data_IF_283526267116
#
_entry.id   IF_283526267116
#
_cell.length_a   1.000
_cell.length_b   1.000
_cell.length_c   1.000
_cell.angle_alpha   90.00
_cell.angle_beta   90.00
_cell.angle_gamma   90.00
#
_symmetry.space_group_name_H-M   'P 1'
#
loop_
_entity.id
_entity.type
_entity.pdbx_description
1 polymer ?
#
# COMPACT_ATOMS: atom_id res chain seq x y z
N UNK A 1 -24.66 -10.10 -13.77
CA UNK A 1 -26.01 -9.49 -12.85
C UNK A 1 -25.16 -9.50 -12.08
N UNK A 2 -24.63 -8.00 -11.39
CA UNK A 2 -24.42 -7.64 -9.99
C UNK A 2 -25.42 -7.65 -9.37
N UNK A 3 -24.84 -8.09 -7.94
CA UNK A 3 -25.78 -8.20 -6.93
C UNK A 3 -25.96 -6.98 -6.09
N UNK A 4 -26.34 -5.84 -6.50
CA UNK A 4 -26.81 -4.32 -5.64
C UNK A 4 -26.93 -4.79 -4.76
N UNK A 5 -25.99 -4.59 -3.64
CA UNK A 5 -26.53 -4.46 -2.34
C UNK A 5 -27.68 -3.68 -1.84
N UNK A 6 -29.11 -3.87 -1.76
CA UNK A 6 -30.28 -2.97 -1.46
C UNK A 6 -29.91 -2.27 -0.25
N UNK A 7 -29.09 -1.17 -0.24
CA UNK A 7 -29.04 -0.30 0.58
C UNK A 7 -31.19 -0.21 1.28
N UNK A 8 -30.92 -1.32 2.23
CA UNK A 8 -32.38 -0.49 3.39
C UNK A 8 -31.96 0.68 3.62
N UNK A 9 -32.71 2.12 4.08
CA UNK A 9 -32.76 3.44 4.19
C UNK A 9 -32.62 3.37 5.70
N UNK A 10 -31.39 2.73 6.52
CA UNK A 10 -31.34 3.12 7.77
C UNK A 10 -30.20 4.31 7.71
N UNK A 11 -30.31 5.35 8.46
CA UNK A 11 -29.29 6.38 8.75
C UNK A 11 -27.95 5.71 9.42
N UNK A 12 -27.09 6.24 8.50
CA UNK A 12 -25.70 5.77 8.75
C UNK A 12 -24.90 6.05 10.35
N UNK A 13 -25.07 4.93 10.95
CA UNK A 13 -24.13 5.02 12.25
C UNK A 13 -23.46 6.27 12.70
N UNK A 14 -23.72 7.00 13.93
CA UNK A 14 -22.59 7.95 14.41
C UNK A 14 -21.69 7.46 14.95
N UNK A 15 -20.39 7.75 14.97
CA UNK A 15 -19.05 7.05 15.79
C UNK A 15 -18.74 7.97 16.78
N UNK A 16 -18.72 7.09 17.86
CA UNK A 16 -17.86 7.98 19.16
C UNK A 16 -17.09 7.41 19.70
N UNK A 17 -15.87 8.26 20.04
CA UNK A 17 -15.10 8.04 20.59
C UNK A 17 -14.53 8.23 22.06
N UNK A 18 -14.58 7.05 23.20
CA UNK A 18 -14.65 6.98 24.27
C UNK A 18 -13.23 6.31 24.59
N UNK A 19 -12.67 6.71 25.88
CA UNK A 19 -11.24 6.40 26.83
C UNK A 19 -10.42 7.38 26.28
N UNK A 20 -9.18 7.11 26.22
CA UNK A 20 -7.96 7.73 25.76
C UNK A 20 -6.64 6.94 25.62
N UNK A 21 -5.58 7.17 25.04
CA UNK A 21 -4.59 6.50 25.44
C UNK A 21 -3.43 7.39 25.55
N UNK A 22 -2.13 6.83 26.28
CA UNK A 22 -1.01 7.71 26.67
C UNK A 22 0.13 7.48 26.05
N UNK A 23 -0.03 6.95 24.78
CA UNK A 23 0.83 7.05 23.71
C UNK A 23 0.14 7.85 22.33
N UNK A 24 1.38 8.22 21.39
CA UNK A 24 1.19 8.67 20.16
C UNK A 24 2.01 8.13 19.02
N UNK A 25 1.15 8.01 17.90
CA UNK A 25 1.48 6.82 17.13
C UNK A 25 1.79 7.62 15.68
N UNK A 26 3.46 7.51 15.29
CA UNK A 26 3.75 8.73 13.72
C UNK A 26 3.55 10.15 14.55
N UNK A 27 3.33 10.42 15.48
CA UNK A 27 2.96 12.17 15.77
C UNK A 27 1.67 12.33 16.19
N UNK A 28 0.61 11.27 16.26
CA UNK A 28 -0.84 11.64 16.34
C UNK A 28 -1.40 10.74 17.70
N UNK A 29 -2.60 11.32 17.81
CA UNK A 29 -3.08 10.60 19.44
C UNK A 29 -3.86 9.38 18.72
N UNK A 30 -4.30 8.37 19.61
CA UNK A 30 -5.55 7.72 18.78
C UNK A 30 -6.56 8.14 18.48
N UNK A 31 -7.31 8.87 19.44
CA UNK A 31 -8.60 9.77 18.73
C UNK A 31 -8.38 10.79 17.38
N UNK A 32 -7.41 11.13 17.32
CA UNK A 32 -6.73 12.06 16.06
C UNK A 32 -6.97 11.18 14.63
N UNK A 33 -6.36 9.67 14.95
CA UNK A 33 -6.16 8.43 13.95
C UNK A 33 -7.53 8.01 13.65
N UNK A 34 -8.38 7.93 14.94
CA UNK A 34 -9.94 7.54 14.43
C UNK A 34 -10.79 8.12 14.12
N UNK A 35 -10.12 10.03 14.17
CA UNK A 35 -11.21 10.78 13.61
C UNK A 35 -10.81 10.71 12.02
N UNK A 36 -9.93 10.70 11.80
CA UNK A 36 -9.68 10.24 10.51
C UNK A 36 -9.70 8.81 9.62
N UNK A 37 -9.73 8.15 10.39
CA UNK A 37 -10.59 6.47 9.61
C UNK A 37 -12.32 7.20 9.48
N UNK A 38 -12.60 7.58 10.34
CA UNK A 38 -14.26 8.56 10.38
C UNK A 38 -15.25 8.84 9.02
N UNK A 39 -13.93 9.62 9.15
CA UNK A 39 -13.80 10.46 7.96
C UNK A 39 -13.75 9.85 6.83
N UNK A 40 -12.66 9.23 6.49
CA UNK A 40 -12.72 7.85 5.46
C UNK A 40 -13.80 7.16 4.94
N UNK A 41 -14.65 6.37 5.80
CA UNK A 41 -15.90 6.00 5.69
C UNK A 41 -16.86 6.53 6.05
N UNK A 42 -16.92 7.77 5.81
CA UNK A 42 -18.27 9.08 5.76
C UNK A 42 -19.01 8.89 6.63
N UNK A 43 -18.52 8.23 8.13
CA UNK A 43 -19.19 8.17 9.61
C UNK A 43 -18.91 9.88 9.90
N UNK A 44 -20.20 10.12 10.80
CA UNK A 44 -20.24 11.10 11.38
C UNK A 44 -19.73 11.19 13.01
N UNK A 45 -18.71 11.65 12.94
CA UNK A 45 -18.28 12.12 14.60
C UNK A 45 -18.54 12.99 15.45
N UNK A 46 -19.39 12.28 16.97
CA UNK A 46 -20.13 13.01 17.63
C UNK A 46 -19.35 12.84 19.09
N UNK A 47 -19.55 14.44 19.55
CA UNK A 47 -18.85 14.59 21.05
C UNK A 47 -19.48 13.33 22.08
N UNK A 48 -20.69 13.42 21.71
CA UNK A 48 -21.35 12.59 22.87
C UNK A 48 -22.44 11.53 22.39
N UNK A 49 -23.45 10.66 22.47
CA UNK A 49 -24.46 9.74 22.40
C UNK A 49 -25.72 10.35 22.21
N UNK A 50 -26.20 10.12 20.39
CA UNK A 50 -26.64 10.35 19.90
C UNK A 50 -28.42 9.77 19.95
N UNK A 51 -29.33 9.67 20.71
CA UNK A 51 -30.29 8.16 21.21
C UNK A 51 -31.03 8.10 19.83
N UNK A 52 -31.04 8.89 18.81
CA UNK A 52 -31.72 8.86 17.76
C UNK A 52 -30.65 7.51 16.83
N UNK A 53 -29.80 7.57 16.79
CA UNK A 53 -28.81 6.89 15.73
C UNK A 53 -28.19 5.52 16.55
N UNK A 54 -28.06 4.83 15.23
CA UNK A 54 -27.50 3.58 15.82
C UNK A 54 -25.85 4.52 16.27
N UNK A 55 -24.69 4.08 17.56
CA UNK A 55 -23.35 3.96 17.49
C UNK A 55 -22.24 3.12 17.39
N UNK A 56 -21.38 3.40 17.09
CA UNK A 56 -20.28 2.98 16.40
C UNK A 56 -19.21 3.67 17.71
N UNK A 57 -19.37 2.49 18.69
CA UNK A 57 -18.64 3.03 19.82
C UNK A 57 -17.20 2.27 19.90
N UNK A 58 -16.01 3.15 20.07
CA UNK A 58 -14.65 2.96 19.76
C UNK A 58 -13.82 3.63 21.23
N UNK A 59 -12.80 2.71 21.72
CA UNK A 59 -11.99 3.41 22.68
C UNK A 59 -10.66 3.15 22.28
N UNK A 60 -10.22 4.58 22.46
CA UNK A 60 -8.73 4.82 22.00
C UNK A 60 -8.51 4.00 22.51
N UNK A 61 -8.17 4.21 23.70
CA UNK A 61 -6.50 2.99 24.36
C UNK A 61 -6.60 2.16 23.52
N UNK A 62 -6.89 1.95 22.02
CA UNK A 62 -6.70 0.87 21.37
C UNK A 62 -6.47 1.44 20.07
N UNK A 63 -5.95 0.91 18.83
CA UNK A 63 -5.37 0.88 17.56
C UNK A 63 -5.84 -0.13 16.60
N UNK A 64 -6.65 0.32 15.56
CA UNK A 64 -7.40 -0.07 14.75
C UNK A 64 -7.52 0.08 13.11
N UNK A 65 -7.28 -1.36 12.64
CA UNK A 65 -7.27 -0.85 11.16
C UNK A 65 -8.57 0.13 10.90
N UNK A 66 -8.44 0.10 9.63
CA UNK A 66 -9.52 1.18 8.72
C UNK A 66 -10.49 0.04 7.92
N UNK A 67 -10.10 -0.93 8.00
CA UNK A 67 -11.14 -1.90 7.51
C UNK A 67 -12.15 -3.16 8.80
N UNK A 68 -11.34 -2.82 10.28
CA UNK A 68 -11.89 -3.29 11.22
C UNK A 68 -13.25 -2.27 11.97
N UNK A 69 -12.81 -0.96 11.48
CA UNK A 69 -14.43 -0.17 11.85
C UNK A 69 -15.28 0.19 10.75
N UNK A 70 -14.34 -0.48 9.60
CA UNK A 70 -15.60 -0.84 8.56
C UNK A 70 -16.26 -1.54 8.68
N UNK A 71 -16.03 -2.87 8.73
CA UNK A 71 -17.01 -3.69 8.97
C UNK A 71 -17.87 -4.20 10.30
N UNK A 72 -17.01 -3.36 11.56
CA UNK A 72 -18.04 -2.88 12.59
C UNK A 72 -19.30 -2.16 12.46
N UNK A 73 -19.33 -1.09 11.81
CA UNK A 73 -20.19 -0.24 11.00
C UNK A 73 -21.22 -0.96 10.46
N UNK A 74 -20.82 -1.88 9.31
CA UNK A 74 -21.67 -2.90 8.69
C UNK A 74 -22.14 -3.61 9.49
N UNK A 75 -22.10 -3.97 10.75
CA UNK A 75 -22.92 -4.99 11.53
C UNK A 75 -23.02 -4.52 12.76
N UNK A 76 -24.38 -4.59 13.10
CA UNK A 76 -25.19 -3.67 14.33
C UNK A 76 -25.14 -5.05 15.22
N UNK A 77 -25.05 -4.73 16.19
CA UNK A 77 -24.45 -5.19 17.70
C UNK A 77 -23.45 -6.37 17.98
N UNK A 78 -22.80 -6.03 16.69
CA UNK A 78 -21.45 -6.40 17.33
C UNK A 78 -20.73 -5.65 18.00
N UNK A 79 -20.13 -6.51 18.90
CA UNK A 79 -19.01 -6.50 20.08
C UNK A 79 -17.21 -6.80 20.04
N UNK A 80 -16.52 -5.97 19.53
CA UNK A 80 -15.42 -6.42 19.09
C UNK A 80 -14.65 -6.82 19.97
N UNK A 81 -14.05 -7.88 20.11
CA UNK A 81 -13.17 -8.11 21.08
C UNK A 81 -11.90 -8.13 20.88
N UNK A 82 -10.62 -8.18 21.97
CA UNK A 82 -9.28 -8.21 21.88
C UNK A 82 -8.68 -9.68 21.92
N UNK A 83 -7.59 -10.12 22.11
CA UNK A 83 -7.32 -11.22 22.30
C UNK A 83 -7.11 -12.07 23.58
N UNK A 84 -7.23 -11.57 24.51
CA UNK A 84 -7.69 -11.55 25.86
C UNK A 84 -9.61 -11.94 26.30
N UNK A 85 -10.30 -11.61 25.00
CA UNK A 85 -11.97 -10.86 25.57
C UNK A 85 -11.96 -9.80 25.88
N UNK A 86 -11.38 -8.69 26.13
CA UNK A 86 -11.91 -7.36 26.51
C UNK A 86 -12.31 -6.66 25.17
N UNK A 87 -13.81 -6.26 25.62
CA UNK A 87 -14.35 -5.08 24.65
C UNK A 87 -13.53 -3.88 24.65
N UNK A 88 -13.64 -3.66 23.21
CA UNK A 88 -12.41 -2.60 22.62
C UNK A 88 -13.36 -1.65 22.03
N UNK A 89 -14.87 -2.24 21.08
CA UNK A 89 -15.48 -1.34 20.45
C UNK A 89 -16.52 -2.07 19.96
N UNK A 90 -17.83 -1.51 19.79
CA UNK A 90 -19.07 -2.38 19.90
C UNK A 90 -19.82 -0.93 18.83
N UNK A 91 -20.87 -1.97 18.04
CA UNK A 91 -21.81 -0.84 16.82
C UNK A 91 -23.41 -1.48 17.91
N UNK A 92 -23.91 -0.09 18.83
CA UNK A 92 -24.80 -0.08 19.58
C UNK A 92 -25.71 0.08 18.61
N UNK A 93 -27.06 -0.28 18.62
CA UNK A 93 -28.43 0.24 18.04
C UNK A 93 -28.82 1.32 19.43
N UNK A 94 -29.52 2.35 18.37
CA UNK A 94 -29.53 3.22 18.89
C UNK A 94 -29.89 3.77 20.85
N UNK A 95 -30.97 3.00 21.10
CA UNK A 95 -31.55 2.51 22.32
C UNK A 95 -30.67 2.01 23.32
N UNK A 96 -29.48 1.40 22.65
CA UNK A 96 -28.33 0.64 23.73
C UNK A 96 -27.16 1.32 23.95
N UNK A 97 -27.17 2.63 22.68
CA UNK A 97 -26.11 3.22 22.74
C UNK A 97 -25.55 4.02 23.65
N UNK A 98 -26.18 4.76 24.73
CA UNK A 98 -25.30 5.32 26.08
C UNK A 98 -24.82 3.82 27.11
N UNK A 99 -26.01 3.12 27.08
CA UNK A 99 -25.13 1.86 27.92
C UNK A 99 -24.01 1.37 27.51
N UNK A 100 -24.07 1.09 26.40
CA UNK A 100 -23.04 0.52 25.61
C UNK A 100 -21.73 1.67 25.65
N UNK A 101 -21.89 2.96 25.61
CA UNK A 101 -20.67 3.78 25.84
C UNK A 101 -20.20 4.06 27.12
N UNK A 102 -20.76 3.86 27.93
CA UNK A 102 -20.23 3.68 29.72
C UNK A 102 -20.51 2.69 29.62
N UNK A 103 -20.41 1.26 29.52
CA UNK A 103 -19.44 0.26 29.69
C UNK A 103 -18.17 -0.23 28.78
N UNK A 104 -18.03 0.60 27.49
CA UNK A 104 -16.50 0.58 27.04
C UNK A 104 -16.22 1.66 27.80
N UNK A 105 -16.27 2.65 27.95
CA UNK A 105 -15.53 4.06 28.81
C UNK A 105 -15.18 3.29 30.20
N UNK A 106 -15.80 2.42 30.75
CA UNK A 106 -15.37 1.63 32.08
C UNK A 106 -14.28 0.52 32.05
N UNK A 107 -14.57 -0.09 30.63
CA UNK A 107 -13.73 -1.35 30.40
C UNK A 107 -14.47 -2.48 30.68
N UNK A 108 -15.56 -2.07 30.90
CA UNK A 108 -16.85 -3.37 30.92
C UNK A 108 -17.13 -4.09 29.37
N UNK A 109 -17.55 -5.11 29.71
CA UNK A 109 -17.88 -5.75 28.57
C UNK A 109 -19.41 -5.54 28.35
N UNK A 110 -20.12 -4.68 26.97
CA UNK A 110 -21.23 -4.62 26.69
C UNK A 110 -22.24 -5.99 26.42
N UNK A 111 -21.48 -6.73 25.98
CA UNK A 111 -22.63 -7.92 25.58
C UNK A 111 -23.06 -8.55 26.88
N UNK A 112 -23.19 -7.97 27.73
CA UNK A 112 -24.38 -8.72 28.67
C UNK A 112 -25.47 -7.72 29.08
N UNK A 113 -25.20 -6.67 28.11
CA UNK A 113 -26.41 -5.92 28.25
C UNK A 113 -27.77 -5.96 27.61
N UNK A 114 -27.60 -6.65 26.30
CA UNK A 114 -28.78 -7.28 25.42
C UNK A 114 -28.05 -8.41 24.99
N UNK A 115 -28.77 -9.53 24.60
CA UNK A 115 -28.96 -10.31 23.84
C UNK A 115 -28.38 -10.95 22.53
N UNK A 116 -28.66 -9.45 21.78
CA UNK A 116 -28.45 -8.84 20.09
C UNK A 116 -27.21 -8.15 20.84
N UNK A 117 -26.65 -8.53 21.07
CA UNK A 117 -25.10 -7.61 21.47
C UNK A 117 -24.10 -8.62 21.47
N UNK A 118 -23.51 -8.92 20.33
CA UNK A 118 -22.45 -10.32 19.64
C UNK A 118 -21.34 -10.21 20.18
N UNK A 119 -20.29 -10.99 20.88
CA UNK A 119 -18.67 -10.96 20.69
C UNK A 119 -17.64 -11.58 19.30
N UNK A 120 -17.46 -10.71 19.09
CA UNK A 120 -16.46 -11.06 17.79
C UNK A 120 -15.00 -10.53 17.86
N UNK A 121 -13.93 -11.74 17.65
CA UNK A 121 -12.82 -11.56 17.07
C UNK A 121 -12.51 -10.37 16.18
N UNK A 122 -10.92 -10.01 15.84
CA UNK A 122 -10.74 -9.13 14.61
C UNK A 122 -10.44 -9.67 13.16
N UNK A 123 -10.78 -11.38 13.53
CA UNK A 123 -10.76 -12.07 12.80
C UNK A 123 -12.32 -12.84 12.05
N UNK A 124 -12.88 -12.67 13.44
CA UNK A 124 -14.78 -13.05 12.68
C UNK A 124 -15.41 -11.74 12.26
N UNK A 125 -14.79 -10.82 12.90
CA UNK A 125 -15.12 -9.64 12.14
C UNK A 125 -14.77 -9.11 10.76
N UNK A 126 -13.49 -9.07 10.43
CA UNK A 126 -12.30 -8.73 9.40
C UNK A 126 -12.17 -9.98 8.38
N UNK A 127 -12.16 -9.80 7.24
CA UNK A 127 -11.58 -10.33 6.14
C UNK A 127 -10.08 -10.65 6.41
N UNK A 128 -9.30 -11.89 6.66
CA UNK A 128 -7.59 -12.09 6.54
C UNK A 128 -7.04 -11.57 5.64
N UNK A 129 -8.12 -11.79 4.34
CA UNK A 129 -7.15 -11.16 2.57
C UNK A 129 -7.37 -9.89 2.61
N UNK A 130 -6.08 -9.10 2.30
CA UNK A 130 -5.97 -7.61 1.78
C UNK A 130 -5.82 -7.80 0.47
N UNK A 131 -6.76 -7.52 -0.70
CA UNK A 131 -6.59 -7.64 -2.21
C UNK A 131 -5.34 -6.44 -2.13
N UNK A 132 -5.90 -5.28 -1.83
CA UNK A 132 -4.94 -4.03 -2.34
C UNK A 132 -3.70 -4.15 -1.60
N UNK A 133 -2.98 -4.96 -0.67
CA UNK A 133 -1.84 -5.25 -0.09
C UNK A 133 -1.34 -6.67 -0.64
N UNK A 134 -2.19 -7.32 -1.16
CA UNK A 134 -1.89 -8.93 -1.76
C UNK A 134 -1.08 -10.05 -0.59
N UNK A 135 -1.70 -9.53 0.28
CA UNK A 135 -0.98 -10.22 1.62
C UNK A 135 -2.69 -10.73 2.29
N UNK A 136 -2.26 -11.46 3.29
CA UNK A 136 -3.23 -12.55 4.38
C UNK A 136 -2.62 -11.86 5.42
N UNK A 137 -2.87 -10.93 6.18
CA UNK A 137 -2.51 -10.61 7.98
C UNK A 137 -4.08 -10.12 8.44
N UNK A 138 -4.04 -10.69 9.59
CA UNK A 138 -4.63 -10.25 10.36
C UNK A 138 -5.04 -8.87 10.44
N UNK A 139 -6.58 -8.21 10.95
CA UNK A 139 -6.41 -6.94 10.70
C UNK A 139 -5.45 -6.20 12.01
N UNK A 140 -4.99 -5.11 12.16
CA UNK A 140 -4.38 -4.62 13.26
C UNK A 140 -5.21 -4.33 14.86
N UNK A 141 -5.22 -4.87 15.41
CA UNK A 141 -6.10 -4.43 17.08
C UNK A 141 -4.85 -4.20 17.53
N UNK A 142 -4.61 -3.54 18.59
CA UNK A 142 -3.31 -3.78 19.10
C UNK A 142 -3.88 -2.54 20.27
N UNK A 143 -2.92 -2.83 21.69
CA UNK A 143 -3.88 -1.39 23.09
C UNK A 143 -2.24 -0.88 22.61
N UNK A 144 -3.28 0.53 22.67
CA UNK A 144 -2.24 1.92 23.10
C UNK A 144 -1.31 2.22 24.46
N UNK A 145 -0.33 1.90 24.85
CA UNK A 145 0.35 2.12 26.00
C UNK A 145 1.38 3.03 25.68
N UNK A 146 2.47 4.00 26.23
CA UNK A 146 3.72 4.42 26.16
C UNK A 146 5.27 3.39 25.59
N UNK A 147 4.85 2.57 26.40
CA UNK A 147 5.45 0.92 25.96
C UNK A 147 5.31 -0.01 24.75
N UNK A 148 4.31 0.39 23.97
CA UNK A 148 4.14 -0.76 23.16
C UNK A 148 3.91 0.45 21.53
N UNK A 149 4.06 1.99 22.02
CA UNK A 149 4.15 2.65 20.68
C UNK A 149 4.65 2.07 19.54
N UNK A 150 5.93 1.64 20.06
CA UNK A 150 7.18 1.46 18.87
C UNK A 150 6.61 -0.22 18.39
N UNK A 151 6.11 -1.04 19.06
CA UNK A 151 5.41 -2.08 18.71
C UNK A 151 4.85 -1.92 17.45
N UNK A 152 3.52 -0.86 17.99
CA UNK A 152 2.47 -0.87 16.92
C UNK A 152 2.98 0.03 15.68
N UNK A 153 3.73 0.97 15.71
CA UNK A 153 4.27 1.57 14.40
C UNK A 153 4.81 0.39 13.77
N UNK A 154 5.29 -0.22 14.59
CA UNK A 154 6.23 -1.15 13.28
C UNK A 154 5.13 -2.15 12.61
N UNK A 155 4.04 -2.30 13.51
CA UNK A 155 3.19 -3.53 12.93
C UNK A 155 2.03 -2.93 11.71
N UNK A 156 1.45 -1.73 11.86
CA UNK A 156 0.68 -0.52 11.19
C UNK A 156 1.82 -0.73 9.52
N UNK A 157 3.20 -0.07 9.84
CA UNK A 157 4.30 0.05 8.83
C UNK A 157 4.19 -1.55 8.25
N UNK A 158 4.51 -2.59 8.94
CA UNK A 158 4.51 -3.85 8.06
C UNK A 158 3.45 -4.24 7.47
N UNK A 159 2.08 -4.03 8.15
CA UNK A 159 0.84 -4.11 7.50
C UNK A 159 0.63 -3.24 5.94
N UNK A 160 1.59 -2.15 5.83
CA UNK A 160 1.13 -1.33 5.06
C UNK A 160 2.23 -2.00 3.21
N UNK A 161 3.31 -3.18 3.56
CA UNK A 161 3.67 -3.26 2.52
C UNK A 161 2.65 -4.57 1.80
N UNK A 162 3.21 -4.07 0.10
CA UNK A 162 2.56 -5.10 -0.77
C UNK A 162 3.16 -6.67 -0.59
N UNK A 163 2.67 -7.59 -0.68
CA UNK A 163 3.25 -9.20 -0.21
C UNK A 163 3.90 -9.68 -1.96
N UNK A 164 3.61 -8.71 -3.29
CA UNK A 164 4.21 -9.30 -4.52
C UNK A 164 4.80 -7.38 -4.64
N UNK A 165 6.31 -7.75 -4.98
CA UNK A 165 6.97 -6.83 -5.38
C UNK A 165 8.37 -7.06 -5.73
N UNK A 166 8.89 -5.81 -6.25
CA UNK A 166 10.38 -6.25 -6.57
C UNK A 166 11.76 -6.50 -5.06
N UNK A 167 12.68 -7.04 -5.40
CA UNK A 167 13.43 -7.44 -4.28
C UNK A 167 14.19 -5.81 -3.91
N UNK A 168 14.29 -4.72 -4.23
CA UNK A 168 14.59 -3.83 -3.64
C UNK A 168 13.86 -3.24 -2.61
N UNK A 169 12.46 -3.29 -3.14
CA UNK A 169 11.33 -2.65 -2.27
C UNK A 169 10.82 -3.73 -0.76
N UNK A 170 11.39 -4.94 -1.56
CA UNK A 170 11.00 -5.87 -0.16
C UNK A 170 11.84 -6.92 0.58
N UNK A 171 13.07 -5.92 0.07
CA UNK A 171 14.28 -6.51 1.03
C UNK A 171 14.59 -5.37 1.89
N UNK A 172 15.41 -4.26 0.71
CA UNK A 172 16.22 -3.45 1.01
C UNK A 172 15.90 -2.14 1.40
N UNK A 173 14.40 -1.83 1.29
CA UNK A 173 13.46 -0.63 1.67
C UNK A 173 12.82 -0.39 2.92
N UNK A 174 12.24 -1.69 3.31
CA UNK A 174 11.44 -2.00 4.79
C UNK A 174 11.95 -1.13 6.26
N UNK A 175 13.39 -1.32 6.27
CA UNK A 175 13.69 -1.12 7.89
C UNK A 175 14.28 0.67 7.45
N UNK A 176 15.03 1.12 6.34
CA UNK A 176 15.00 2.36 6.55
C UNK A 176 13.99 3.08 6.20
N UNK A 177 12.64 2.65 5.02
CA UNK A 177 11.98 3.78 4.96
C UNK A 177 11.29 3.44 6.03
N UNK A 178 11.02 2.95 7.25
CA UNK A 178 10.43 2.89 8.25
C UNK A 178 11.04 3.94 9.01
N UNK A 179 11.94 4.23 9.43
CA UNK A 179 13.11 5.03 10.08
C UNK A 179 12.47 6.63 9.77
N UNK A 180 12.50 6.57 7.96
CA UNK A 180 12.39 7.86 7.43
C UNK A 180 10.89 8.40 7.28
N UNK A 181 10.31 7.59 6.87
CA UNK A 181 8.91 7.62 6.77
C UNK A 181 8.11 8.48 8.87
N UNK A 182 8.93 7.55 10.02
CA UNK A 182 8.90 8.45 10.80
C UNK A 182 9.26 9.44 11.15
N UNK A 183 10.25 9.66 10.63
CA UNK A 183 10.90 11.47 10.66
C UNK A 183 9.80 12.38 9.89
N UNK A 184 9.50 11.77 8.88
CA UNK A 184 8.70 12.70 8.22
C UNK A 184 7.57 13.09 9.00
N UNK A 185 6.76 11.62 9.29
CA UNK A 185 5.58 11.94 10.02
C UNK A 185 5.75 12.97 11.71
N UNK A 186 7.12 12.83 12.26
CA UNK A 186 7.14 13.78 13.35
C UNK A 186 7.15 15.14 12.78
N UNK A 187 7.95 15.36 11.44
CA UNK A 187 8.45 16.65 11.18
C UNK A 187 7.12 17.16 10.29
N UNK A 188 5.51 16.50 10.38
CA UNK A 188 4.57 16.58 9.91
C UNK A 188 4.26 17.09 8.40
N UNK A 189 5.20 16.35 7.77
CA UNK A 189 5.49 16.39 6.16
C UNK A 189 4.44 15.96 5.45
N UNK A 190 3.64 16.52 4.32
CA UNK A 190 2.65 15.74 3.77
C UNK A 190 3.10 14.69 2.83
N UNK A 191 2.51 13.96 2.41
CA UNK A 191 2.76 12.62 1.49
C UNK A 191 3.54 13.70 -0.12
N UNK A 192 2.49 14.76 -0.31
CA UNK A 192 3.00 15.25 -1.43
C UNK A 192 3.51 16.03 -1.62
N UNK A 193 4.24 16.57 -0.46
CA UNK A 193 5.62 17.65 -0.20
C UNK A 193 6.77 16.30 -0.30
N UNK A 194 6.68 14.93 0.08
CA UNK A 194 8.23 13.98 -0.11
C UNK A 194 7.61 13.64 -1.82
N UNK A 195 6.52 13.36 -2.59
CA UNK A 195 6.21 13.37 -3.88
C UNK A 195 7.40 14.15 -5.09
N UNK A 196 6.81 15.66 -4.45
CA UNK A 196 7.24 16.76 -5.19
C UNK A 196 9.30 16.19 -4.87
N UNK A 197 9.74 15.78 -4.02
CA UNK A 197 10.98 16.20 -4.15
C UNK A 197 11.42 14.81 -4.83
N UNK A 198 10.56 13.92 -4.58
CA UNK A 198 10.72 13.05 -5.55
C UNK A 198 10.51 13.44 -7.28
N UNK A 199 9.69 13.80 -7.60
CA UNK A 199 9.94 14.39 -8.84
C UNK A 199 11.32 15.63 -9.34
N UNK A 200 11.73 16.45 -8.58
CA UNK A 200 12.71 17.13 -8.30
C UNK A 200 13.85 16.69 -8.59
N UNK A 201 14.33 15.31 -8.01
CA UNK A 201 15.54 14.34 -7.81
C UNK A 201 14.89 13.55 -9.30
N UNK A 202 14.03 13.16 -9.94
CA UNK A 202 13.49 12.43 -11.26
C UNK A 202 13.49 13.72 -12.53
N UNK A 203 13.89 14.85 -12.25
CA UNK A 203 14.25 15.72 -13.51
C UNK A 203 15.36 15.80 -13.21
N UNK A 204 16.39 16.16 -11.81
CA UNK A 204 17.70 15.83 -11.68
C UNK A 204 18.17 14.74 -12.55
N UNK A 205 17.86 13.47 -12.04
CA UNK A 205 18.46 12.10 -12.74
C UNK A 205 18.40 11.93 -14.11
N UNK A 206 17.27 12.85 -14.91
CA UNK A 206 17.05 12.50 -16.36
C UNK A 206 17.81 13.78 -16.98
N UNK A 207 18.42 14.65 -16.49
CA UNK A 207 19.36 15.45 -16.91
C UNK A 207 20.66 15.28 -16.67
N UNK A 208 21.08 14.30 -15.59
CA UNK A 208 22.37 13.77 -15.22
C UNK A 208 22.65 12.18 -16.40
N UNK A 209 21.54 11.98 -16.26
CA UNK A 209 21.67 10.83 -17.31
C UNK A 209 22.47 11.09 -18.79
N UNK A 210 21.30 12.35 -19.36
CA UNK A 210 21.24 13.06 -20.27
C UNK A 210 22.84 13.58 -20.64
N UNK A 211 23.51 14.08 -19.57
CA UNK A 211 25.22 14.69 -19.95
C UNK A 211 26.60 13.48 -19.44
N UNK A 212 25.46 12.15 -19.44
CA UNK A 212 27.03 11.61 -19.54
C UNK A 212 27.44 11.16 -17.62
N UNK A 213 26.31 11.67 -16.86
CA UNK A 213 26.86 11.73 -15.33
C UNK A 213 25.88 11.04 -14.62
N UNK A 214 26.76 9.55 -15.18
CA UNK A 214 25.88 8.32 -14.38
C UNK A 214 26.04 8.28 -13.18
N UNK A 215 26.90 8.72 -12.32
CA UNK A 215 26.84 8.68 -11.09
C UNK A 215 26.21 9.43 -10.32
N UNK A 216 26.06 10.46 -10.51
CA UNK A 216 25.37 11.43 -9.77
C UNK A 216 23.84 11.06 -10.11
N UNK A 217 23.68 11.09 -11.06
CA UNK A 217 22.21 10.61 -12.12
C UNK A 217 21.61 9.37 -11.47
N UNK A 218 22.48 8.40 -10.64
CA UNK A 218 21.92 7.21 -9.81
C UNK A 218 21.72 6.84 -8.60
N UNK A 219 22.55 8.27 -7.65
CA UNK A 219 22.16 9.19 -6.85
C UNK A 219 20.78 9.48 -6.89
N UNK A 220 20.85 10.62 -7.62
CA UNK A 220 19.31 11.02 -7.70
C UNK A 220 18.33 9.66 -7.82
N UNK A 221 18.44 8.98 -8.81
CA UNK A 221 17.76 8.21 -8.93
C UNK A 221 17.14 6.87 -8.06
N UNK A 222 18.10 6.94 -7.44
CA UNK A 222 18.18 5.67 -6.22
C UNK A 222 17.35 6.33 -5.01
N UNK A 223 17.83 7.66 -4.74
CA UNK A 223 16.97 8.57 -3.56
C UNK A 223 15.76 8.98 -3.80
N UNK A 224 15.27 9.07 -5.23
CA UNK A 224 13.74 9.28 -5.76
C UNK A 224 13.26 8.36 -5.64
N UNK A 225 13.90 6.61 -5.62
CA UNK A 225 12.66 5.40 -5.81
C UNK A 225 12.39 5.44 -4.09
N UNK A 226 13.16 5.62 -3.15
CA UNK A 226 13.41 5.25 -2.09
C UNK A 226 12.39 6.32 -1.45
N UNK A 227 12.33 7.52 -1.84
CA UNK A 227 11.44 8.48 -1.63
C UNK A 227 9.73 8.09 -2.08
N UNK A 228 9.71 7.71 -3.14
CA UNK A 228 8.30 6.78 -3.65
C UNK A 228 7.90 5.94 -2.72
N UNK A 229 8.92 5.15 -1.88
CA UNK A 229 8.58 4.00 -0.82
C UNK A 229 8.12 4.67 0.46
N UNK A 230 8.81 6.02 0.76
CA UNK A 230 8.29 6.64 1.58
C UNK A 230 6.67 7.29 1.95
N UNK A 231 6.70 8.15 0.49
CA UNK A 231 5.67 8.77 0.52
C UNK A 231 4.42 8.14 0.90
N UNK A 232 4.09 6.70 -0.04
CA UNK A 232 2.91 5.88 -0.12
C UNK A 232 3.03 5.40 1.32
N UNK A 233 4.27 5.09 2.41
CA UNK A 233 4.08 4.82 3.47
C UNK A 233 3.33 5.61 4.17
N UNK A 234 4.06 6.90 4.52
CA UNK A 234 3.35 8.43 5.16
C UNK A 234 2.15 8.20 5.24
N UNK A 235 1.54 8.41 3.96
CA UNK A 235 0.00 8.60 3.71
C UNK A 235 -1.01 7.90 4.18
N UNK A 236 -0.40 6.29 4.16
CA UNK A 236 -1.20 4.90 4.72
C UNK A 236 -0.89 5.06 6.45
N UNK A 237 0.12 4.69 7.07
CA UNK A 237 0.39 5.25 8.09
C UNK A 237 -0.45 7.38 9.14
N UNK A 238 -0.24 7.78 8.29
CA UNK A 238 -0.94 9.07 8.75
C UNK A 238 -2.44 9.12 8.60
N UNK A 239 -3.06 8.25 7.44
CA UNK A 239 -4.30 8.15 7.06
C UNK A 239 -4.86 9.57 6.36
N UNK A 240 -3.77 9.95 5.40
CA UNK A 240 -3.47 11.18 4.26
C UNK A 240 -3.73 11.28 3.26
N UNK A 241 -4.29 9.87 2.70
CA UNK A 241 -3.75 9.79 1.21
C UNK A 241 -5.32 10.51 0.55
N UNK A 242 -5.18 10.95 -0.47
CA UNK A 242 -5.76 12.23 -1.62
C UNK A 242 -5.35 11.28 -2.29
N UNK A 243 -7.47 11.23 -3.24
CA UNK A 243 -7.54 10.70 -4.42
C UNK A 243 -6.32 11.49 -5.42
N UNK A 244 -6.67 12.98 -5.53
CA UNK A 244 -5.79 13.84 -5.94
C UNK A 244 -3.88 12.98 -5.99
N UNK A 245 -3.20 12.94 -5.05
CA UNK A 245 -2.11 12.67 -4.83
C UNK A 245 -1.73 11.17 -4.81
N UNK A 246 -2.48 10.44 -4.99
CA UNK A 246 -2.68 9.10 -5.67
C UNK A 246 -2.57 9.16 -7.11
N UNK A 247 -3.39 10.21 -7.72
CA UNK A 247 -3.38 10.02 -9.45
C UNK A 247 -1.78 10.80 -9.86
N UNK A 248 -1.88 11.88 -8.89
CA UNK A 248 -0.37 12.47 -9.13
C UNK A 248 1.20 11.60 -9.05
N UNK A 249 1.07 10.72 -8.22
CA UNK A 249 1.98 10.10 -7.49
C UNK A 249 2.20 8.78 -8.83
N UNK A 250 0.58 7.91 -9.30
CA UNK A 250 0.68 7.04 -10.22
C UNK A 250 1.34 7.50 -11.77
N UNK A 251 0.64 8.77 -11.73
CA UNK A 251 0.88 9.09 -13.26
C UNK A 251 2.02 9.48 -12.97
N UNK A 252 3.13 10.01 -12.36
CA UNK A 252 5.02 10.35 -12.63
C UNK A 252 5.66 8.65 -12.54
N UNK A 253 4.80 8.22 -12.03
CA UNK A 253 5.88 6.78 -11.87
C UNK A 253 5.30 5.93 -13.13
N UNK A 254 3.85 5.92 -13.91
CA UNK A 254 4.50 5.54 -15.20
C UNK A 254 4.84 6.25 -16.20
N UNK A 255 5.38 7.43 -16.14
CA UNK A 255 6.04 8.18 -17.34
C UNK A 255 7.25 8.62 -16.66
N UNK A 256 7.75 8.60 -15.78
CA UNK A 256 9.59 8.69 -15.90
C UNK A 256 10.32 8.08 -16.48
N UNK A 257 9.91 6.40 -16.27
CA UNK A 257 10.99 5.30 -16.78
C UNK A 257 11.43 5.53 -18.01
N UNK A 258 10.54 5.45 -18.92
CA UNK A 258 10.89 5.77 -20.32
C UNK A 258 11.57 6.82 -20.30
N UNK A 259 11.74 7.91 -20.04
CA UNK A 259 12.66 9.18 -20.08
C UNK A 259 13.74 9.02 -19.40
N UNK A 260 13.98 8.51 -18.35
CA UNK A 260 15.25 8.13 -17.85
C UNK A 260 16.10 6.65 -18.66
N UNK A 261 15.68 6.26 -19.27
CA UNK A 261 15.93 5.14 -20.24
C UNK A 261 16.50 5.42 -21.12
N UNK A 262 15.59 6.79 -21.55
CA UNK A 262 16.10 7.32 -22.89
C UNK A 262 17.38 8.61 -22.53
N UNK A 263 17.40 8.83 -21.20
CA UNK A 263 18.29 9.85 -21.45
C UNK A 263 19.64 9.24 -20.92
N UNK A 264 19.83 7.73 -20.37
CA UNK A 264 20.97 7.09 -19.90
C UNK A 264 21.71 6.66 -21.63
N UNK A 265 20.29 6.16 -22.32
CA UNK A 265 20.63 6.13 -23.77
C UNK A 265 21.88 7.06 -24.48
N UNK A 266 21.05 8.34 -24.06
CA UNK A 266 21.80 9.24 -25.22
C UNK A 266 23.38 9.99 -24.31
N UNK A 267 23.25 9.57 -22.73
CA UNK A 267 24.34 9.96 -22.23
C UNK A 267 25.30 8.97 -22.45
N UNK A 268 25.12 7.34 -22.99
CA UNK A 268 26.08 6.44 -23.36
C UNK A 268 26.86 7.15 -24.27
N UNK A 269 26.19 7.68 -25.55
CA UNK A 269 26.97 8.30 -26.43
C UNK A 269 27.23 9.82 -26.58
N UNK A 270 27.05 10.45 -25.52
CA UNK A 270 27.87 11.69 -24.53
C UNK A 270 29.41 11.60 -24.27
N UNK A 271 29.32 9.99 -23.48
CA UNK A 271 30.66 9.68 -23.18
C UNK A 271 31.37 8.91 -24.14
N UNK A 272 31.08 8.75 -25.41
CA UNK A 272 32.17 8.24 -26.13
C UNK A 272 31.74 6.60 -26.36
N UNK A 273 30.65 5.84 -25.97
CA UNK A 273 30.50 4.72 -26.14
C UNK A 273 29.34 4.59 -26.68
N UNK A 274 29.29 3.25 -27.28
CA UNK A 274 28.06 2.39 -28.37
C UNK A 274 27.24 1.75 -27.73
N UNK A 275 26.15 1.70 -28.28
CA UNK A 275 25.24 0.34 -27.89
C UNK A 275 24.78 -0.21 -29.24
N UNK A 276 24.80 -1.41 -29.03
CA UNK A 276 24.61 -2.57 -30.40
C UNK A 276 23.32 -2.34 -31.09
N UNK A 277 22.47 -2.29 -31.51
CA UNK A 277 21.84 -2.43 -32.34
C UNK A 277 20.83 -1.58 -31.65
N UNK A 278 21.63 0.08 -31.68
CA UNK A 278 21.06 1.36 -30.81
C UNK A 278 19.22 1.20 -30.76
N UNK A 279 18.66 1.94 -31.96
CA UNK A 279 17.18 1.72 -32.28
C UNK A 279 16.48 0.84 -32.09
N UNK A 280 17.14 -0.69 -31.86
CA UNK A 280 16.56 -1.42 -31.29
C UNK A 280 16.66 -1.90 -29.69
N UNK A 281 17.60 -1.58 -29.22
CA UNK A 281 18.08 -1.55 -28.11
C UNK A 281 17.10 -0.57 -27.61
N UNK A 282 17.31 0.20 -27.59
CA UNK A 282 15.98 1.80 -27.66
C UNK A 282 14.51 1.42 -27.74
N UNK A 283 13.89 0.98 -28.39
CA UNK A 283 12.12 0.28 -28.58
C UNK A 283 12.10 -0.74 -28.00
N UNK A 284 13.23 -1.96 -27.42
CA UNK A 284 12.70 -2.99 -26.93
C UNK A 284 12.63 -2.19 -25.38
N UNK A 285 13.63 -1.67 -24.90
CA UNK A 285 13.55 -0.86 -23.54
C UNK A 285 12.12 0.13 -23.05
N UNK A 286 11.98 1.07 -23.82
CA UNK A 286 10.83 1.21 -23.79
C UNK A 286 9.31 0.73 -24.47
N UNK A 287 9.44 0.49 -25.82
CA UNK A 287 8.31 -0.21 -26.39
C UNK A 287 8.39 -1.40 -25.17
N UNK A 288 8.93 -2.38 -25.12
CA UNK A 288 8.78 -3.35 -24.28
C UNK A 288 8.61 -3.32 -22.68
N UNK A 289 8.60 -1.79 -22.48
CA UNK A 289 7.99 -1.25 -21.14
C UNK A 289 6.97 -1.13 -20.93
N UNK A 290 6.09 -0.72 -22.25
CA UNK A 290 4.58 -0.13 -22.50
C UNK A 290 3.66 -1.81 -22.48
N UNK A 291 4.99 -2.05 -23.60
CA UNK A 291 4.23 -3.90 -24.04
C UNK A 291 4.09 -4.65 -22.71
N UNK A 292 4.90 -4.97 -21.74
CA UNK A 292 4.81 -5.62 -20.52
C UNK A 292 3.43 -4.85 -19.72
N UNK A 293 3.20 -3.27 -19.84
CA UNK A 293 2.17 -3.05 -19.13
C UNK A 293 0.69 -3.27 -19.43
N UNK A 294 0.26 -3.31 -20.84
CA UNK A 294 -0.21 -3.84 -21.74
C UNK A 294 -0.74 -5.58 -21.47
N UNK A 295 0.29 -6.34 -21.18
CA UNK A 295 0.64 -7.66 -20.95
C UNK A 295 -0.22 -8.12 -19.51
N UNK A 296 0.39 -7.21 -18.80
CA UNK A 296 -0.34 -6.99 -16.96
C UNK A 296 -1.78 -6.94 -17.02
N UNK A 297 -2.10 -5.62 -18.15
CA UNK A 297 -3.46 -5.09 -18.00
C UNK A 297 -4.31 -6.42 -19.00
N UNK A 298 -3.81 -6.79 -19.67
CA UNK A 298 -4.90 -8.26 -20.68
C UNK A 298 -4.91 -9.44 -19.92
N UNK A 299 -3.85 -9.92 -19.07
CA UNK A 299 -3.94 -10.77 -17.87
C UNK A 299 -5.30 -10.33 -16.90
N UNK A 300 -4.84 -9.32 -16.20
CA UNK A 300 -6.42 -8.73 -15.19
C UNK A 300 -7.56 -8.93 -16.36
N UNK A 301 -7.59 -8.07 -17.43
CA UNK A 301 -8.91 -8.03 -18.33
C UNK A 301 -9.94 -9.31 -18.37
N UNK A 302 -9.05 -10.47 -18.62
CA UNK A 302 -9.00 -11.97 -18.85
C UNK A 302 -9.40 -12.30 -17.81
N UNK A 303 -8.90 -12.21 -16.85
CA UNK A 303 -8.57 -13.19 -15.56
C UNK A 303 -9.11 -12.61 -14.33
N UNK A 304 -9.60 -11.36 -13.85
CA UNK A 304 -9.55 -10.91 -12.71
C UNK A 304 -8.67 -10.95 -12.09
N UNK A 305 -7.69 -11.35 -12.56
CA UNK A 305 -6.53 -11.79 -11.44
C UNK A 305 -5.01 -11.16 -11.99
N UNK A 306 -4.33 -10.68 -10.79
CA UNK A 306 -2.89 -9.58 -10.89
C UNK A 306 -2.25 -11.32 -11.82
N UNK A 307 -1.57 -10.93 -12.49
CA UNK A 307 -0.37 -11.92 -13.19
C UNK A 307 0.22 -12.00 -12.59
N UNK A 308 1.19 -11.37 -11.53
CA UNK A 308 2.33 -11.83 -10.48
C UNK A 308 1.22 -12.64 -8.89
N UNK A 309 0.32 -12.11 -9.24
CA UNK A 309 -0.68 -12.71 -7.75
C UNK A 309 -0.77 -14.49 -8.07
N UNK A 310 -0.56 -15.11 -9.35
CA UNK A 310 -1.31 -16.33 -9.96
C UNK A 310 -0.56 -17.30 -9.22
N UNK A 311 0.86 -17.40 -9.27
CA UNK A 311 1.55 -18.67 -9.29
C UNK A 311 2.85 -18.31 -8.30
N UNK A 312 3.13 -19.15 -7.17
CA UNK A 312 4.71 -18.90 -6.99
C UNK A 312 5.49 -18.57 -7.36
N UNK A 313 5.65 -19.03 -8.65
CA UNK A 313 6.40 -18.32 -9.66
C UNK A 313 6.48 -16.92 -10.01
N UNK A 314 5.28 -16.90 -10.63
CA UNK A 314 4.83 -15.38 -10.53
C UNK A 314 4.99 -14.23 -9.61
N UNK A 315 5.36 -14.82 -8.33
CA UNK A 315 5.50 -13.96 -7.51
C UNK A 315 6.76 -13.82 -7.58
N UNK A 316 7.40 -14.55 -7.36
CA UNK A 316 9.16 -14.75 -7.45
C UNK A 316 10.00 -14.18 -8.93
N UNK A 317 9.33 -14.22 -9.84
CA UNK A 317 9.67 -13.24 -11.03
C UNK A 317 9.55 -12.08 -11.04
N UNK A 318 8.05 -11.75 -10.29
CA UNK A 318 8.08 -9.89 -9.98
C UNK A 318 9.19 -9.28 -9.41
N UNK A 319 9.87 -10.15 -8.62
CA UNK A 319 11.18 -9.83 -7.69
C UNK A 319 12.35 -9.03 -8.43
N UNK A 320 12.42 -9.78 -9.93
CA UNK A 320 12.99 -9.51 -10.89
C UNK A 320 13.01 -9.11 -11.92
N UNK A 321 11.65 -8.84 -12.73
CA UNK A 321 11.18 -8.43 -13.71
C UNK A 321 11.64 -7.09 -14.13
N UNK A 322 11.67 -6.88 -15.54
CA UNK A 322 12.07 -5.80 -15.88
C UNK A 322 11.37 -4.39 -15.78
N UNK A 323 11.58 -3.23 -14.69
CA UNK A 323 10.98 -2.88 -13.78
C UNK A 323 11.96 -2.11 -13.16
N UNK A 324 11.72 -0.53 -13.03
CA UNK A 324 12.30 0.43 -12.64
C UNK A 324 13.31 0.03 -11.60
N UNK A 325 13.40 -0.53 -10.24
CA UNK A 325 14.13 -0.83 -9.30
C UNK A 325 15.41 -1.75 -9.62
N UNK A 326 14.67 -3.29 -10.50
CA UNK A 326 15.39 -4.12 -11.21
C UNK A 326 16.34 -3.81 -12.02
N UNK A 327 16.26 -3.01 -13.21
CA UNK A 327 16.70 -2.29 -13.85
C UNK A 327 17.88 -1.51 -14.08
N UNK A 328 17.76 -0.41 -12.72
CA UNK A 328 18.57 0.45 -11.96
C UNK A 328 19.88 -0.43 -10.72
N UNK A 329 18.94 -1.57 -10.63
CA UNK A 329 20.19 -2.48 -10.13
C UNK A 329 21.39 -2.76 -11.47
N UNK A 330 20.81 -3.23 -12.53
CA UNK A 330 21.56 -3.79 -13.47
C UNK A 330 22.73 -2.36 -13.82
N UNK A 331 22.07 -1.45 -14.46
CA UNK A 331 22.98 0.06 -14.87
C UNK A 331 23.72 0.13 -13.58
N UNK A 332 23.42 0.29 -12.53
CA UNK A 332 24.72 0.70 -11.03
C UNK A 332 25.47 -0.39 -11.26
N UNK A 333 25.29 -1.51 -11.40
CA UNK A 333 26.59 -2.37 -11.79
C UNK A 333 27.10 -2.35 -13.13
N UNK A 334 26.89 -1.67 -14.07
CA UNK A 334 27.48 -1.78 -15.12
C UNK A 334 28.24 0.15 -15.09
N UNK A 335 27.65 0.59 -14.64
CA UNK A 335 28.03 2.29 -14.54
C UNK A 335 29.42 1.92 -13.49
N UNK A 336 29.30 1.56 -12.43
CA UNK A 336 30.12 1.48 -11.38
C UNK A 336 31.78 0.94 -12.14
N UNK A 337 31.36 0.08 -13.11
CA UNK A 337 32.89 -0.28 -13.96
C UNK A 337 32.99 0.31 -14.90
N UNK A 338 32.36 0.91 -15.11
CA UNK A 338 32.74 2.12 -16.50
C UNK A 338 32.01 1.38 -17.97
N UNK A 339 31.00 1.19 -17.58
CA UNK A 339 30.36 0.11 -18.97
C UNK A 339 28.77 0.45 -18.67
N UNK A 340 28.38 1.64 -18.83
CA UNK A 340 27.03 2.22 -19.10
C UNK A 340 26.04 1.90 -20.38
N UNK A 341 26.54 1.60 -21.06
CA UNK A 341 26.60 1.07 -22.67
C UNK A 341 26.05 -0.70 -22.19
N UNK A 342 26.84 -1.28 -21.55
CA UNK A 342 26.24 -2.92 -21.37
C UNK A 342 25.14 -2.79 -20.15
N UNK A 343 25.26 -1.57 -19.38
CA UNK A 343 23.81 -1.67 -18.69
C UNK A 343 23.17 -1.70 -19.00
N UNK A 344 22.99 -0.73 -20.44
CA UNK A 344 21.69 -0.14 -20.79
C UNK A 344 21.37 -1.70 -22.18
N UNK A 345 21.88 -2.39 -22.56
CA UNK A 345 21.95 -3.68 -23.80
C UNK A 345 21.64 -4.97 -22.52
N UNK A 346 21.96 -5.03 -21.43
CA UNK A 346 21.43 -5.79 -20.47
C UNK A 346 20.21 -5.80 -20.37
N UNK A 347 19.48 -4.31 -19.90
CA UNK A 347 18.27 -3.93 -20.23
C UNK A 347 17.40 -4.32 -20.52
N UNK A 348 18.05 -4.01 -22.08
CA UNK A 348 17.50 -4.07 -23.73
C UNK A 348 16.90 -5.71 -23.21
N UNK A 349 17.88 -6.53 -23.41
CA UNK A 349 17.35 -8.10 -23.22
C UNK A 349 17.01 -8.64 -22.03
N UNK A 350 17.31 -8.33 -21.12
CA UNK A 350 16.31 -8.75 -19.81
C UNK A 350 14.66 -8.27 -20.15
N UNK A 351 14.43 -7.12 -20.60
CA UNK A 351 13.07 -6.38 -21.08
C UNK A 351 12.25 -7.59 -22.23
N UNK A 352 13.46 -7.71 -23.31
CA UNK A 352 12.81 -8.81 -24.34
C UNK A 352 12.24 -10.48 -23.51
N UNK A 353 13.43 -10.87 -22.43
CA UNK A 353 12.47 -11.70 -22.04
C UNK A 353 11.66 -11.85 -21.01
N UNK A 354 11.83 -11.14 -20.17
CA UNK A 354 10.65 -10.34 -19.68
C UNK A 354 9.09 -10.42 -20.19
N UNK A 355 9.12 -9.67 -20.88
CA UNK A 355 7.96 -9.55 -22.07
C UNK A 355 7.72 -11.06 -22.67
N UNK A 356 8.47 -12.03 -23.39
CA UNK A 356 8.24 -13.79 -23.31
C UNK A 356 7.78 -14.06 -22.54
N UNK A 357 8.75 -14.03 -21.10
CA UNK A 357 7.79 -14.84 -20.08
C UNK A 357 6.47 -14.71 -19.78
N UNK A 358 6.03 -13.57 -19.89
CA UNK A 358 4.78 -12.71 -19.41
C UNK A 358 3.88 -12.99 -20.49
N UNK A 359 4.31 -13.35 -21.83
CA UNK A 359 3.23 -13.75 -23.32
C UNK A 359 2.92 -15.29 -22.85
N UNK A 360 4.08 -15.96 -22.45
CA UNK A 360 3.41 -17.45 -22.07
C UNK A 360 2.61 -17.55 -21.06
N UNK A 361 3.33 -16.98 -19.96
CA UNK A 361 2.13 -16.38 -18.58
C UNK A 361 0.39 -16.42 -18.81
N UNK A 362 -0.22 -15.67 -20.02
CA UNK A 362 -1.40 -15.15 -20.66
C UNK A 362 -1.40 -16.55 -21.13
N UNK A 363 -0.32 -17.33 -22.23
CA UNK A 363 -1.03 -18.43 -23.07
C UNK A 363 -1.55 -19.68 -22.18
N UNK A 364 -0.55 -19.16 -21.29
CA UNK A 364 -1.04 -20.83 -19.86
C UNK A 364 -2.14 -20.54 -19.14
N UNK A 365 -2.41 -19.04 -19.08
CA UNK A 365 -3.77 -18.75 -18.39
C UNK A 365 -5.18 -18.91 -19.09
N UNK A 366 -4.98 -18.61 -20.49
CA UNK A 366 -5.97 -18.71 -21.62
C UNK A 366 -6.05 -20.59 -21.86
N UNK A 367 -5.18 -21.69 -21.57
CA UNK A 367 -5.06 -22.61 -21.68
C UNK A 367 -5.99 -23.31 -20.32
N UNK A 368 -6.17 -22.78 -19.59
CA UNK A 368 -6.30 -23.21 -17.99
C UNK A 368 -7.73 -23.46 -18.42
N UNK A 369 -7.80 -24.85 -17.39
CA UNK A 369 -9.56 -25.25 -16.92
C UNK A 369 -10.27 -23.78 -16.41
N UNK A 370 -11.41 -23.92 -17.07
CA UNK A 370 -12.36 -22.33 -16.64
C UNK A 370 -12.30 -22.08 -15.28
N UNK A 371 -12.16 -21.50 -13.91
CA UNK A 371 -12.06 -21.00 -12.59
C UNK A 371 -11.25 -21.41 -12.28
N UNK A 372 -10.10 -22.26 -12.62
CA UNK A 372 -9.02 -22.86 -11.99
C UNK A 372 -7.68 -21.40 -11.43
N UNK A 373 -7.88 -20.23 -12.40
CA UNK A 373 -6.90 -19.12 -12.23
C UNK A 373 -7.75 -18.58 -11.04
N UNK A 374 -6.71 -18.47 -10.11
CA UNK A 374 -6.83 -18.07 -8.40
C UNK A 374 -4.93 -17.40 -7.74
N UNK A 375 -5.65 -16.58 -7.11
CA UNK A 375 -4.35 -16.78 -6.34
C UNK A 375 -3.76 -17.17 -5.48
N UNK A 376 -2.91 -17.79 -6.05
CA UNK A 376 -1.72 -18.50 -4.93
C UNK A 376 -1.65 -17.98 -3.42
N UNK A 377 -1.74 -16.86 -3.05
CA UNK A 377 -2.07 -16.29 -1.63
C UNK A 377 -3.35 -16.18 -1.26
N UNK A 378 -4.21 -16.49 -1.73
CA UNK A 378 -5.80 -16.79 -1.57
C UNK A 378 -5.79 -18.45 -0.87
N UNK A 379 -5.02 -19.45 -0.88
CA UNK A 379 -4.78 -20.29 -0.18
C UNK A 379 -3.87 -20.43 0.84
#
# INVERSE_FOLDING_TARGET
MSVEIQNTAGEAPRALTVGEAGGRIWGMTSRERLSRIYRRLGLVETPAVDLSHAAVVVDAGWVFDESLIKALAGREGAVLVDETGRAVAAHAPANLAYAVSEALAGGQDPSGLDPRLTRLTALELGSAYNSALRKREPPVLERLTPETVRAVEKRLFQGSYKGVTDLVTKYVWPAPARVVTRWCALAKMTPNQVTFIGFLLTLAATWLFWHGQFGWGLVCAWIMTFLDTVDGKLARVTLTSSKWGNVFDHGIDLLHPPFWWWAWFVGVYAVGQSIPYPALSLAIVIGGYVAQRVEEGIFLALFKLEMHAWRPFDSFFRLITARRNPNLILMTGCALIGRPDVGFTLVAIWTAVCFLVHAVQILQGLAAPKGSIQSWLAK
#
